data_IF_750601855546
#
_entry.id   IF_750601855546
#
_cell.length_a   1.000
_cell.length_b   1.000
_cell.length_c   1.000
_cell.angle_alpha   90.00
_cell.angle_beta   90.00
_cell.angle_gamma   90.00
#
_symmetry.space_group_name_H-M   'P 1'
#
loop_
_entity.id
_entity.type
_entity.pdbx_description
1 polymer ?
#
# COMPACT_ATOMS: atom_id res chain seq x y z
N UNK A 1 -14.30 14.65 -1.04
CA UNK A 1 -15.71 15.07 -1.74
C UNK A 1 -16.27 13.87 -3.26
N UNK A 2 -15.53 14.47 -4.36
CA UNK A 2 -15.95 13.50 -5.37
C UNK A 2 -14.62 11.79 -5.07
N UNK A 3 -13.75 12.15 -4.95
CA UNK A 3 -12.83 11.02 -4.46
C UNK A 3 -13.41 9.78 -3.61
N UNK A 4 -13.30 10.29 -2.43
CA UNK A 4 -14.49 9.98 -1.38
C UNK A 4 -15.76 9.19 -1.87
N UNK A 5 -16.85 9.99 -2.39
CA UNK A 5 -17.87 8.91 -2.96
C UNK A 5 -17.57 8.01 -4.23
N UNK A 6 -16.32 8.27 -4.57
CA UNK A 6 -15.99 7.25 -5.49
C UNK A 6 -15.39 5.57 -5.07
N UNK A 7 -15.05 6.48 -3.83
CA UNK A 7 -14.67 4.87 -2.86
C UNK A 7 -15.41 4.30 -2.44
N UNK A 8 -16.85 4.83 -1.61
CA UNK A 8 -17.54 3.74 -0.86
C UNK A 8 -18.88 3.48 -2.32
N UNK A 9 -18.74 3.78 -3.02
CA UNK A 9 -19.59 3.27 -4.26
C UNK A 9 -18.92 1.80 -4.63
N UNK A 10 -17.82 2.01 -4.91
CA UNK A 10 -16.55 0.54 -5.69
C UNK A 10 -16.25 -0.64 -3.99
N UNK A 11 -16.67 0.52 -3.15
CA UNK A 11 -16.51 -1.02 -1.89
C UNK A 11 -17.91 -1.26 -1.99
N UNK A 12 -18.68 -0.89 -2.19
CA UNK A 12 -20.19 -0.91 -1.74
C UNK A 12 -20.54 -2.83 -3.12
N UNK A 13 -19.74 -2.55 -4.33
CA UNK A 13 -19.81 -3.20 -5.24
C UNK A 13 -18.75 -4.25 -4.72
N UNK A 14 -17.77 -4.26 -4.28
CA UNK A 14 -16.91 -5.33 -3.91
C UNK A 14 -17.49 -6.25 -2.89
N UNK A 15 -18.36 -5.59 -1.84
CA UNK A 15 -19.05 -6.17 -0.90
C UNK A 15 -20.68 -6.70 -1.26
N UNK A 16 -20.55 -6.61 -2.81
CA UNK A 16 -21.93 -7.47 -2.91
C UNK A 16 -21.62 -8.62 -4.10
N UNK A 17 -20.40 -8.66 -4.13
CA UNK A 17 -19.84 -10.20 -4.53
C UNK A 17 -20.11 -10.97 -3.89
N UNK A 18 -19.85 -12.79 -4.51
CA UNK A 18 -20.33 -13.91 -4.12
C UNK A 18 -19.01 -13.76 -2.90
N UNK A 19 -18.82 -14.62 -1.67
CA UNK A 19 -17.64 -14.74 -1.29
C UNK A 19 -16.36 -15.75 -1.80
N UNK A 20 -16.79 -16.03 -3.01
CA UNK A 20 -15.79 -16.63 -3.72
C UNK A 20 -14.44 -15.43 -4.69
N UNK A 21 -15.75 -14.69 -4.61
CA UNK A 21 -15.02 -13.60 -5.85
C UNK A 21 -14.61 -12.17 -5.19
N UNK A 22 -15.50 -12.42 -4.32
CA UNK A 22 -14.37 -11.25 -3.07
C UNK A 22 -13.75 -11.87 -2.33
N UNK A 23 -13.27 -12.94 -1.69
CA UNK A 23 -12.35 -13.53 -1.74
C UNK A 23 -10.76 -13.84 -2.84
N UNK A 24 -10.96 -13.61 -3.78
CA UNK A 24 -10.07 -13.67 -4.80
C UNK A 24 -8.93 -12.44 -4.70
N UNK A 25 -8.06 -12.88 -5.19
CA UNK A 25 -6.89 -11.68 -5.37
C UNK A 25 -7.26 -10.77 -5.94
N UNK A 26 -7.93 -10.48 -7.14
CA UNK A 26 -7.97 -8.97 -7.38
C UNK A 26 -8.77 -8.26 -6.53
N UNK A 27 -9.80 -8.49 -6.07
CA UNK A 27 -10.98 -8.17 -5.32
C UNK A 27 -10.34 -7.44 -4.10
N UNK A 28 -9.52 -8.24 -3.15
CA UNK A 28 -8.47 -8.07 -2.19
C UNK A 28 -7.74 -6.96 -2.70
N UNK A 29 -6.90 -6.92 -3.49
CA UNK A 29 -6.18 -5.70 -4.15
C UNK A 29 -6.94 -4.37 -4.40
N UNK A 30 -8.18 -5.03 -5.43
CA UNK A 30 -9.10 -3.31 -5.09
C UNK A 30 -9.63 -2.72 -3.85
N UNK A 31 -9.71 -3.58 -3.12
CA UNK A 31 -10.74 -3.18 -1.70
C UNK A 31 -8.87 -2.58 -0.79
N UNK A 32 -8.03 -3.02 -0.99
CA UNK A 32 -6.68 -2.34 -0.38
C UNK A 32 -6.31 -1.19 -0.92
N UNK A 33 -6.46 -1.44 -2.13
CA UNK A 33 -5.80 0.23 -2.86
C UNK A 33 -6.85 1.28 -2.59
N UNK A 34 -8.36 1.15 -2.34
CA UNK A 34 -9.39 2.61 -1.70
C UNK A 34 -9.24 1.90 -0.39
N UNK A 35 -8.61 1.33 0.61
CA UNK A 35 -8.39 1.79 1.93
C UNK A 35 -7.04 2.38 2.19
N UNK A 36 -5.70 2.41 1.45
CA UNK A 36 -4.96 2.94 1.58
C UNK A 36 -5.15 4.51 0.41
N UNK A 37 -5.91 4.54 0.08
CA UNK A 37 -6.18 6.08 -0.72
C UNK A 37 -6.59 6.99 0.38
N UNK A 38 -7.24 6.52 1.40
CA UNK A 38 -7.70 7.18 2.56
C UNK A 38 -6.43 7.48 3.51
N UNK A 39 -5.58 7.15 3.31
CA UNK A 39 -4.20 7.73 3.95
C UNK A 39 -3.05 8.30 3.08
N UNK A 40 -3.21 8.11 2.28
CA UNK A 40 -2.49 8.39 0.88
C UNK A 40 -2.29 9.30 0.64
N UNK A 41 -1.56 10.62 0.63
CA UNK A 41 -1.56 12.16 -0.01
C UNK A 41 -2.14 12.30 -0.99
N UNK A 42 -2.95 13.30 -1.87
CA UNK A 42 -3.18 12.98 -3.01
C UNK A 42 -2.26 13.63 -4.06
N UNK A 43 -2.62 13.14 -5.63
CA UNK A 43 -1.68 13.55 -6.57
C UNK A 43 -0.70 14.79 -6.40
N UNK A 44 -1.97 15.56 -6.31
CA UNK A 44 -1.19 16.78 -6.19
C UNK A 44 -0.40 17.51 -4.72
N UNK A 45 -0.43 16.54 -3.93
CA UNK A 45 0.18 16.93 -2.76
C UNK A 45 1.88 15.77 -2.62
N UNK A 46 1.37 14.90 -3.50
CA UNK A 46 2.52 14.60 -3.94
C UNK A 46 3.78 14.47 -4.76
N UNK A 47 2.87 15.48 -5.91
CA UNK A 47 3.87 15.96 -7.07
C UNK A 47 4.72 17.61 -6.32
N UNK A 48 3.75 18.03 -5.49
CA UNK A 48 4.30 19.16 -4.28
C UNK A 48 5.58 18.89 -3.59
N UNK A 49 6.08 17.36 -3.26
CA UNK A 49 7.32 16.81 -2.55
C UNK A 49 8.62 17.56 -3.64
N UNK A 50 8.00 17.61 -5.18
CA UNK A 50 9.18 17.73 -5.72
C UNK A 50 10.39 16.73 -5.80
N UNK A 51 11.00 17.68 -5.82
CA UNK A 51 12.60 15.85 -5.82
C UNK A 51 12.86 16.27 -4.40
N UNK A 52 12.42 16.25 -3.24
CA UNK A 52 12.21 15.73 -2.39
C UNK A 52 13.00 13.80 -1.95
N UNK A 53 14.43 13.74 -1.73
CA UNK A 53 14.74 12.60 -0.89
C UNK A 53 14.39 11.95 0.23
N UNK A 54 14.22 12.80 1.09
CA UNK A 54 14.36 12.66 2.55
C UNK A 54 13.46 11.38 3.15
N UNK A 55 13.79 10.87 3.64
CA UNK A 55 12.40 9.68 4.47
C UNK A 55 11.04 9.60 4.17
N UNK A 56 10.20 11.15 4.79
CA UNK A 56 8.82 11.35 4.32
C UNK A 56 8.75 11.49 3.14
N UNK A 57 8.98 12.08 2.15
CA UNK A 57 8.85 11.93 0.49
C UNK A 57 9.19 10.84 -0.24
N UNK A 58 9.70 9.90 0.62
CA UNK A 58 10.07 8.65 0.22
C UNK A 58 8.66 7.50 0.71
N UNK A 59 8.48 7.47 1.25
CA UNK A 59 7.43 7.53 2.32
C UNK A 59 6.06 7.14 1.80
N UNK A 60 5.42 9.07 1.37
CA UNK A 60 4.59 9.37 0.88
C UNK A 60 4.32 8.77 -0.27
N UNK A 61 5.72 8.96 -0.86
CA UNK A 61 5.38 8.02 -2.85
C UNK A 61 4.93 6.98 -2.46
N UNK A 62 5.40 5.65 -1.47
CA UNK A 62 5.15 4.44 -1.73
C UNK A 62 3.97 4.39 -1.52
N UNK A 63 3.55 5.05 -0.11
CA UNK A 63 2.02 5.03 0.37
C UNK A 63 0.98 5.25 -1.08
N UNK A 64 1.35 6.29 -1.73
CA UNK A 64 0.68 6.71 -2.78
C UNK A 64 0.60 5.40 -4.39
N UNK A 65 1.84 4.82 -4.44
CA UNK A 65 1.58 3.64 -5.29
C UNK A 65 0.83 2.50 -4.84
N UNK A 66 0.91 2.60 -3.24
CA UNK A 66 0.17 1.28 -3.12
C UNK A 66 -1.29 1.86 -3.04
N UNK A 67 -1.45 3.28 -2.19
CA UNK A 67 -3.29 3.34 -3.17
C UNK A 67 -3.79 3.18 -4.58
N UNK A 68 -2.64 3.81 -5.59
CA UNK A 68 -2.70 3.27 -6.71
C UNK A 68 -2.59 1.53 -7.71
N UNK A 69 -2.73 1.35 -6.39
CA UNK A 69 -2.66 -0.52 -6.67
C UNK A 69 -1.22 -1.00 -7.52
N UNK A 70 -0.02 -0.13 -7.52
CA UNK A 70 0.87 -0.26 -7.52
C UNK A 70 1.84 -1.07 -6.97
N UNK A 71 1.52 -1.67 -6.55
CA UNK A 71 1.52 -3.16 -4.98
C UNK A 71 3.27 -2.99 -5.32
N UNK A 72 3.81 -3.61 -6.36
CA UNK A 72 5.66 -4.29 -6.37
C UNK A 72 5.99 -3.04 -6.34
N UNK A 73 5.84 -1.77 -6.81
CA UNK A 73 6.72 -1.10 -6.76
C UNK A 73 6.47 0.27 -5.37
N UNK A 74 5.56 0.37 -4.48
CA UNK A 74 5.14 0.72 -3.57
C UNK A 74 5.86 -0.34 -2.17
N UNK A 75 5.87 -1.38 -2.25
CA UNK A 75 6.47 -2.67 -1.61
C UNK A 75 7.77 -2.61 -1.49
N UNK A 76 8.42 -2.05 -2.64
CA UNK A 76 9.79 -2.11 -3.13
C UNK A 76 9.99 -0.80 -2.57
N UNK A 77 9.60 -0.01 -2.69
CA UNK A 77 10.05 1.26 -2.17
C UNK A 77 9.81 1.57 -0.84
N UNK A 78 8.93 0.74 -0.11
CA UNK A 78 9.02 0.65 1.59
C UNK A 78 10.33 0.03 1.62
N UNK A 79 10.36 -1.08 1.39
CA UNK A 79 11.76 -2.09 1.38
C UNK A 79 12.89 -0.89 1.21
N UNK A 80 13.17 -0.66 0.53
CA UNK A 80 14.06 0.58 0.09
C UNK A 80 14.20 1.68 1.57
N UNK A 81 13.44 2.29 1.81
CA UNK A 81 13.11 2.82 2.90
C UNK A 81 13.74 2.03 4.42
N UNK A 82 13.09 1.24 4.57
CA UNK A 82 14.10 0.58 5.61
C UNK A 82 15.26 0.32 5.47
N UNK A 83 15.79 0.38 4.38
CA UNK A 83 17.26 0.03 4.55
C UNK A 83 17.53 1.08 4.39
N UNK A 84 17.66 2.31 4.60
CA UNK A 84 17.69 3.62 4.23
C UNK A 84 17.40 4.21 5.78
N UNK A 85 16.63 4.31 6.28
CA UNK A 85 16.15 4.71 7.30
C UNK A 85 15.06 3.95 8.31
N UNK A 86 15.43 2.89 9.02
CA UNK A 86 14.25 2.04 9.49
C UNK A 86 13.64 2.42 10.83
N UNK A 87 14.11 3.92 11.34
CA UNK A 87 13.05 4.27 12.55
C UNK A 87 11.91 5.38 12.34
N UNK A 88 12.44 5.44 10.94
CA UNK A 88 11.41 6.74 10.51
C UNK A 88 10.06 6.63 11.08
N UNK A 89 9.71 7.69 11.42
CA UNK A 89 7.95 7.48 12.28
C UNK A 89 7.35 6.58 12.39
N UNK A 90 8.22 5.89 14.10
CA UNK A 90 8.25 4.84 14.85
C UNK A 90 7.58 3.44 13.99
N UNK A 91 9.38 3.09 12.75
CA UNK A 91 8.91 1.77 11.90
C UNK A 91 7.63 2.03 10.92
N UNK A 92 7.22 3.18 10.39
CA UNK A 92 6.29 3.46 9.52
C UNK A 92 6.39 2.54 8.31
N UNK A 93 7.99 2.46 7.48
CA UNK A 93 7.55 1.28 6.60
C UNK A 93 7.32 0.12 6.56
N UNK A 94 7.63 -0.71 7.65
CA UNK A 94 7.72 -2.00 8.57
C UNK A 94 5.76 -2.30 8.43
N UNK A 95 5.50 -1.38 9.48
CA UNK A 95 4.35 -1.03 9.48
C UNK A 95 2.82 -1.71 8.61
N UNK A 96 3.55 -0.27 7.44
CA UNK A 96 2.64 -0.80 6.53
C UNK A 96 2.93 -1.96 5.72
N UNK A 97 4.17 -2.05 5.25
CA UNK A 97 4.48 -3.22 4.45
C UNK A 97 3.20 -4.44 5.37
N UNK A 98 3.49 -4.87 6.41
CA UNK A 98 2.28 -5.59 7.41
C UNK A 98 0.89 -5.43 6.71
N UNK A 99 0.19 -4.03 7.40
CA UNK A 99 -0.91 -3.79 6.50
C UNK A 99 -1.14 -3.95 4.95
N UNK A 100 -0.14 -3.62 4.04
CA UNK A 100 -0.56 -4.23 2.75
C UNK A 100 -0.87 -5.74 2.23
N UNK A 101 0.25 -6.60 3.47
CA UNK A 101 0.57 -8.23 3.27
C UNK A 101 -1.25 -8.49 3.95
N UNK A 102 -1.45 -7.84 4.64
CA UNK A 102 -3.07 -8.35 5.21
C UNK A 102 -3.81 -8.30 4.50
N UNK A 103 -3.92 -6.97 4.29
CA UNK A 103 -5.23 -6.65 3.08
C UNK A 103 -4.70 -7.17 1.89
N UNK A 104 -3.73 -7.56 0.86
CA UNK A 104 -3.92 -8.80 -0.14
C UNK A 104 -3.87 -10.01 0.04
N UNK A 105 -3.62 -10.70 1.78
CA UNK A 105 -3.89 -11.86 1.88
C UNK A 105 -2.87 -12.89 2.02
N UNK A 106 -2.37 -13.80 2.67
CA UNK A 106 -1.22 -14.57 2.96
C UNK A 106 -0.74 -15.23 1.48
N UNK A 107 -1.98 -15.19 0.51
CA UNK A 107 -1.43 -16.78 -0.72
C UNK A 107 -1.41 -15.28 -1.68
N UNK A 108 -1.65 -14.34 -1.25
CA UNK A 108 -1.08 -13.51 -2.85
C UNK A 108 0.47 -13.37 -3.15
N UNK A 109 0.45 -13.33 -4.42
CA UNK A 109 2.04 -13.56 -4.53
C UNK A 109 3.12 -12.47 -4.14
N UNK A 110 2.36 -11.21 -4.30
CA UNK A 110 3.30 -10.45 -4.06
C UNK A 110 3.49 -10.75 -2.26
N UNK A 111 2.28 -10.87 -1.12
CA UNK A 111 2.76 -10.74 -0.07
C UNK A 111 4.02 -11.70 0.30
N UNK A 112 3.38 -13.28 -0.59
CA UNK A 112 4.67 -14.05 -0.56
C UNK A 112 6.48 -13.83 -0.82
N UNK A 113 6.66 -12.93 -1.75
CA UNK A 113 7.71 -13.13 -2.37
C UNK A 113 8.34 -11.36 -1.21
N UNK A 114 7.11 -10.53 -1.17
CA UNK A 114 7.87 -9.29 -0.04
C UNK A 114 7.87 -9.71 1.86
N UNK A 115 7.10 -10.59 1.86
CA UNK A 115 7.57 -11.31 3.32
C UNK A 115 8.85 -12.15 3.53
N UNK A 116 8.96 -12.69 2.58
CA UNK A 116 10.33 -13.01 2.48
C UNK A 116 12.05 -12.22 2.50
N UNK A 117 11.51 -11.18 1.23
CA UNK A 117 12.02 -10.13 1.77
C UNK A 117 12.48 -9.17 3.18
N UNK A 118 11.28 -8.59 3.21
CA UNK A 118 11.09 -8.19 4.50
C UNK A 118 12.40 -8.84 5.84
N UNK A 119 11.59 -10.70 5.88
CA UNK A 119 12.65 -11.50 7.17
C UNK A 119 13.78 -11.40 6.59
N UNK A 120 14.32 -11.29 5.16
CA UNK A 120 16.02 -11.00 5.05
C UNK A 120 16.37 -9.41 5.32
N UNK A 121 15.74 -8.93 5.55
CA UNK A 121 15.91 -7.61 6.52
C UNK A 121 16.77 -7.36 7.64
N UNK A 122 15.73 -8.09 8.27
CA UNK A 122 15.48 -8.24 9.82
C UNK A 122 16.70 -8.36 10.46
N UNK A 123 17.48 -9.56 9.88
CA UNK A 123 18.37 -10.77 9.83
C UNK A 123 19.70 -11.08 8.88
#
# INVERSE_FOLDING_TARGET
LVAEGRGEEARSVLDNLPPEERDAAPARGVRASIEFSEQALSTEEIAALGDRTDSEAQYQRALRQVADGQYDAGLEALLALMKQDRAYNDDAARKTLLQVFDALGADHPLTVTYRRKLFALLY
#
